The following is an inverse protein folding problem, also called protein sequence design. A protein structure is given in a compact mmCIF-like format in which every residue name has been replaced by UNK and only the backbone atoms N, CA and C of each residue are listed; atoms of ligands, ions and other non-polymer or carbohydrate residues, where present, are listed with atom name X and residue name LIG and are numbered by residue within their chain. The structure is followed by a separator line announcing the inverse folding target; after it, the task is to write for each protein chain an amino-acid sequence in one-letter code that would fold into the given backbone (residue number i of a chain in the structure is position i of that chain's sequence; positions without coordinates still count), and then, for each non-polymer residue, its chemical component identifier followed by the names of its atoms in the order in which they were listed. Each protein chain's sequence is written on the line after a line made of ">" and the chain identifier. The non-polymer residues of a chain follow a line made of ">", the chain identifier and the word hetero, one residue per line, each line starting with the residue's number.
data_IF_054788314254
#
_entry.id   IF_054788314254
#
_cell.length_a   1.000
_cell.length_b   1.000
_cell.length_c   1.000
_cell.angle_alpha   90.00
_cell.angle_beta   90.00
_cell.angle_gamma   90.00
#
_symmetry.space_group_name_H-M   'P 1'
#
loop_
_entity.id
_entity.type
_entity.pdbx_description
1 polymer ?
#
# COMPACT_ATOMS: atom_id res chain seq x y z
N UNK A 1 -7.17 4.10 -8.79
CA UNK A 1 -6.72 2.76 -8.39
C UNK A 1 -6.02 2.63 -6.45
N UNK A 2 -6.37 1.68 -6.15
CA UNK A 2 -6.02 1.50 -4.80
C UNK A 2 -4.67 1.53 -4.54
N UNK A 3 -3.83 0.83 -5.74
CA UNK A 3 -2.09 0.93 -5.58
C UNK A 3 -1.87 2.20 -6.15
N UNK A 4 -2.04 2.96 -6.83
CA UNK A 4 -1.55 4.85 -6.77
C UNK A 4 -2.02 5.48 -5.53
N UNK A 5 -3.10 5.30 -4.79
CA UNK A 5 -3.00 6.04 -3.95
C UNK A 5 -2.09 5.63 -2.85
N UNK A 6 -1.38 3.66 -2.55
CA UNK A 6 -0.51 3.82 -1.77
C UNK A 6 0.92 4.42 -2.07
N UNK A 7 0.85 4.25 -3.58
CA UNK A 7 2.51 4.50 -4.14
C UNK A 7 2.73 5.98 -3.95
N UNK A 8 1.49 7.05 -3.67
CA UNK A 8 1.48 8.25 -3.40
C UNK A 8 1.42 8.63 -2.32
N UNK A 9 0.65 7.68 -1.14
CA UNK A 9 0.37 8.35 0.28
C UNK A 9 1.91 7.39 1.22
N UNK A 10 2.70 6.29 1.04
CA UNK A 10 3.48 5.54 1.60
C UNK A 10 4.74 5.98 1.35
N UNK A 11 5.68 6.31 2.09
CA UNK A 11 6.95 6.35 2.00
C UNK A 11 7.41 4.82 1.34
N UNK A 12 8.89 5.65 0.25
CA UNK A 12 9.41 4.31 -0.33
C UNK A 12 10.46 3.45 0.98
N UNK A 13 9.68 2.12 0.35
CA UNK A 13 9.74 1.36 1.48
C UNK A 13 9.01 0.92 2.07
N UNK A 14 7.76 1.77 2.25
CA UNK A 14 6.97 1.30 3.21
C UNK A 14 5.24 0.32 2.00
N UNK A 15 5.87 0.51 0.49
CA UNK A 15 4.51 0.47 -0.13
C UNK A 15 4.66 -1.52 -0.38
N UNK A 16 6.09 -2.26 -0.17
CA UNK A 16 5.78 -3.54 0.10
C UNK A 16 4.45 -3.78 1.28
N UNK A 17 3.40 -4.83 0.69
CA UNK A 17 2.59 -5.07 1.28
C UNK A 17 1.41 -4.54 1.35
N UNK A 18 1.79 -2.75 1.31
CA UNK A 18 0.59 -1.46 1.51
C UNK A 18 -0.58 -1.68 1.31
N UNK A 19 -0.87 -2.33 -0.19
CA UNK A 19 -2.32 -2.38 -1.01
C UNK A 19 -3.29 -3.56 0.11
N UNK A 20 -2.52 -4.53 -0.04
CA UNK A 20 -3.10 -5.77 1.34
C UNK A 20 -3.56 -5.07 2.47
N UNK A 21 -2.73 -4.57 2.91
CA UNK A 21 -3.22 -3.81 4.55
C UNK A 21 -4.27 -2.63 4.84
N UNK A 22 -4.08 -2.32 3.39
CA UNK A 22 -5.42 -0.92 3.06
C UNK A 22 -6.47 -1.99 2.72
N UNK A 23 -6.65 -3.32 1.71
CA UNK A 23 -7.75 -3.71 1.72
C UNK A 23 -8.22 -4.69 2.59
N UNK A 24 -7.23 -4.74 3.90
CA UNK A 24 -7.25 -5.37 5.25
C UNK A 24 -8.37 -4.13 6.09
N UNK A 25 -7.98 -3.28 5.76
CA UNK A 25 -8.56 -1.99 6.70
C UNK A 25 -10.01 -1.63 6.20
N UNK A 26 -10.18 -2.02 5.00
CA UNK A 26 -11.03 -1.55 4.01
C UNK A 26 -12.07 -2.42 3.51
N UNK A 27 -12.60 -3.47 3.99
CA UNK A 27 -13.81 -4.63 4.07
C UNK A 27 -14.79 -3.81 3.14
N UNK A 28 -14.84 -4.41 1.93
CA UNK A 28 -15.88 -4.59 0.62
C UNK A 28 -15.42 -3.07 -0.49
N UNK A 29 -13.98 -2.69 -0.13
CA UNK A 29 -13.82 -1.92 -1.02
C UNK A 29 -13.52 -2.13 -2.13
N UNK A 30 -12.59 -3.18 -2.73
CA UNK A 30 -12.36 -4.26 -3.29
C UNK A 30 -13.62 -4.64 -4.86
N UNK A 31 -14.84 -4.54 -4.21
CA UNK A 31 -16.09 -4.75 -5.06
C UNK A 31 -16.57 -3.55 -5.74
N UNK A 32 -15.96 -2.01 -5.21
CA UNK A 32 -16.34 -0.75 -5.86
C UNK A 32 -15.49 -0.69 -7.40
N UNK A 33 -14.69 -2.43 -7.52
CA UNK A 33 -13.90 -1.70 -8.99
C UNK A 33 -12.61 -1.29 -8.63
N UNK A 34 -12.16 -1.35 -9.81
CA UNK A 34 -10.71 -0.97 -9.75
C UNK A 34 -10.80 0.48 -10.01
N UNK A 35 -11.39 1.04 -10.10
CA UNK A 35 -11.61 2.89 -10.39
C UNK A 35 -12.39 2.91 -9.61
N UNK A 36 -12.50 3.54 -8.20
CA UNK A 36 -12.69 4.35 -7.31
C UNK A 36 -13.61 5.69 -7.32
N UNK A 37 -14.97 5.93 -7.41
CA UNK A 37 -15.62 6.98 -7.37
C UNK A 37 -14.81 7.97 -6.92
N UNK A 38 -14.99 9.06 -7.43
CA UNK A 38 -14.78 10.78 -6.65
C UNK A 38 -15.55 10.60 -5.29
N UNK A 39 -15.27 11.13 -4.00
CA UNK A 39 -15.76 10.91 -2.68
C UNK A 39 -15.60 9.68 -1.83
N UNK A 40 -15.13 8.86 -2.59
CA UNK A 40 -15.23 7.57 -1.72
C UNK A 40 -14.24 7.82 -0.82
N UNK A 41 -14.78 7.15 0.59
CA UNK A 41 -13.57 7.33 1.70
C UNK A 41 -12.93 5.95 1.72
N UNK A 42 -11.02 5.99 2.02
CA UNK A 42 -10.48 4.79 2.01
C UNK A 42 -9.63 5.48 3.66
N UNK A 43 -9.88 4.12 4.07
CA UNK A 43 -9.01 4.57 5.48
C UNK A 43 -7.54 3.62 5.06
N UNK A 44 -6.10 4.78 5.42
CA UNK A 44 -4.87 4.63 4.82
C UNK A 44 -4.39 4.09 6.61
N UNK A 45 -3.73 2.48 7.23
CA UNK A 45 -3.44 2.08 8.35
C UNK A 45 -2.40 2.65 8.19
N UNK A 46 -1.50 2.90 9.49
CA UNK A 46 -0.26 3.19 9.36
C UNK A 46 0.96 2.08 9.06
N UNK A 47 1.61 2.09 8.17
CA UNK A 47 2.31 0.81 7.79
C UNK A 47 3.82 1.21 8.57
N UNK A 48 3.98 -0.04 9.00
CA UNK A 48 5.95 -0.29 9.71
C UNK A 48 6.50 0.64 8.56
N UNK A 49 7.84 1.12 9.33
CA UNK A 49 8.94 1.47 8.55
C UNK A 49 9.78 0.69 7.90
N UNK A 50 10.18 0.42 7.04
CA UNK A 50 11.17 -0.66 6.22
C UNK A 50 12.44 -0.12 7.30
N UNK A 51 12.61 -2.21 7.86
CA UNK A 51 13.87 -2.40 8.66
C UNK A 51 15.20 -1.89 7.09
N UNK A 52 16.23 -1.34 7.42
CA UNK A 52 17.28 -1.49 6.55
C UNK A 52 17.54 -3.12 6.85
N UNK A 53 17.31 -3.45 5.59
CA UNK A 53 18.00 -4.96 5.21
C UNK A 53 19.66 -4.95 4.94
N UNK A 54 20.30 -5.75 5.19
CA UNK A 54 21.63 -6.01 4.92
C UNK A 54 21.63 -6.14 2.84
N UNK A 55 22.44 -5.12 2.17
CA UNK A 55 22.76 -5.04 1.35
C UNK A 55 23.84 -6.66 0.94
N UNK A 56 22.68 -7.89 0.23
CA UNK A 56 23.64 -8.84 0.11
C UNK A 56 23.87 -8.82 -1.26
N UNK A 57 25.35 -8.82 -1.68
CA UNK A 57 25.52 -8.93 -2.84
C UNK A 57 25.57 -10.59 -3.51
N UNK A 58 25.12 -10.76 -4.32
CA UNK A 58 25.02 -12.00 -4.70
C UNK A 58 26.08 -12.54 -5.79
N UNK A 59 26.47 -11.52 -6.38
CA UNK A 59 27.72 -11.61 -7.05
C UNK A 59 28.70 -10.52 -7.04
N UNK A 60 30.17 -10.94 -7.53
CA UNK A 60 31.36 -9.89 -7.02
C UNK A 60 32.65 -10.42 -7.91
#
# INVERSE_FOLDING_TARGET
>A
MVDEICWRYYEKGQQPLAVERVYEANPGLARLGPVLSAGTLVNLPVLPRPQATPIIRIWG
#
